data_IF_057367167607
#
_entry.id   IF_057367167607
#
_cell.length_a   1.000
_cell.length_b   1.000
_cell.length_c   1.000
_cell.angle_alpha   90.00
_cell.angle_beta   90.00
_cell.angle_gamma   90.00
#
_symmetry.space_group_name_H-M   'P 1'
#
loop_
_entity.id
_entity.type
_entity.pdbx_description
1 polymer ?
#
# COMPACT_ATOMS: atom_id res chain seq x y z
N UNK A 1 5.37 -24.73 -8.29
CA UNK A 1 4.24 -24.97 -7.43
C UNK A 1 4.80 -25.01 -5.65
N UNK A 2 5.43 -25.73 -5.78
CA UNK A 2 6.43 -25.65 -4.15
C UNK A 2 7.52 -24.43 -3.71
N UNK A 3 8.22 -24.14 -4.81
CA UNK A 3 9.38 -23.04 -4.36
C UNK A 3 8.69 -21.46 -3.59
N UNK A 4 7.58 -21.17 -4.04
CA UNK A 4 6.42 -20.12 -2.96
C UNK A 4 6.33 -19.96 -2.38
N UNK A 5 6.15 -21.22 -1.19
CA UNK A 5 5.79 -21.10 0.02
C UNK A 5 6.40 -20.80 1.19
N UNK A 6 8.01 -21.18 0.55
CA UNK A 6 9.11 -21.32 1.82
C UNK A 6 9.95 -19.53 1.89
N UNK A 7 9.70 -19.16 1.11
CA UNK A 7 9.96 -17.64 0.79
C UNK A 7 9.50 -16.39 1.52
N UNK A 8 8.27 -16.54 2.00
CA UNK A 8 7.91 -15.67 3.16
C UNK A 8 7.98 -16.65 4.54
N UNK A 9 8.14 -17.65 4.79
CA UNK A 9 8.05 -18.50 6.11
C UNK A 9 9.56 -17.80 6.69
N UNK A 10 10.38 -18.08 5.56
CA UNK A 10 11.86 -17.47 6.38
C UNK A 10 12.49 -16.74 6.68
N UNK A 11 11.73 -15.30 6.26
CA UNK A 11 11.98 -13.83 6.82
C UNK A 11 11.39 -13.78 7.97
N UNK A 12 10.42 -14.30 8.34
CA UNK A 12 9.96 -14.33 9.68
C UNK A 12 10.58 -15.21 10.72
N UNK A 13 10.61 -16.37 10.63
CA UNK A 13 11.55 -17.29 11.73
C UNK A 13 13.09 -17.19 11.83
N UNK A 14 13.36 -16.42 11.37
CA UNK A 14 14.86 -15.91 11.78
C UNK A 14 15.12 -14.65 12.90
N UNK A 15 13.65 -13.11 12.59
CA UNK A 15 13.53 -12.45 13.15
C UNK A 15 13.02 -12.98 14.68
N UNK A 16 12.40 -13.73 15.40
CA UNK A 16 12.11 -14.32 17.08
C UNK A 16 13.79 -14.41 17.68
N UNK A 17 14.51 -15.15 16.94
CA UNK A 17 16.12 -16.07 17.13
C UNK A 17 16.68 -14.83 17.43
N UNK A 18 16.51 -13.39 16.80
CA UNK A 18 17.94 -12.55 16.67
C UNK A 18 17.78 -11.47 18.24
N UNK A 19 16.46 -11.65 19.14
CA UNK A 19 15.91 -10.74 20.24
C UNK A 19 16.57 -11.21 21.23
N UNK A 20 16.84 -12.55 21.69
CA UNK A 20 17.42 -12.79 22.82
C UNK A 20 19.19 -12.91 22.94
N UNK A 21 19.66 -12.11 22.22
CA UNK A 21 21.15 -12.12 22.45
C UNK A 21 21.94 -10.45 22.71
N UNK A 22 21.07 -9.44 22.80
CA UNK A 22 22.29 -8.37 23.41
C UNK A 22 22.26 -7.89 24.56
N UNK A 23 22.91 -8.50 25.54
CA UNK A 23 23.73 -8.34 26.82
C UNK A 23 24.88 -7.88 25.97
N UNK A 24 25.07 -6.50 26.92
CA UNK A 24 26.27 -5.18 27.19
C UNK A 24 26.98 -4.59 25.80
N UNK A 25 26.20 -3.62 25.55
CA UNK A 25 26.93 -2.10 24.92
C UNK A 25 25.98 -0.89 25.37
N UNK A 26 26.18 -0.03 26.69
CA UNK A 26 25.69 1.56 26.11
C UNK A 26 25.13 2.09 24.78
N UNK A 27 24.34 2.26 24.15
CA UNK A 27 23.62 3.13 23.50
C UNK A 27 22.60 2.41 22.98
N UNK A 28 21.65 2.08 24.12
CA UNK A 28 20.15 1.32 23.57
C UNK A 28 18.93 2.62 23.45
N UNK A 29 18.65 2.57 21.72
CA UNK A 29 17.14 3.22 21.62
C UNK A 29 16.67 2.42 22.24
N UNK A 30 16.10 3.03 23.45
CA UNK A 30 14.65 2.64 23.97
C UNK A 30 13.24 2.35 23.07
N UNK A 31 12.76 1.27 22.45
CA UNK A 31 12.05 1.40 22.34
C UNK A 31 10.75 1.60 22.86
N UNK A 32 10.01 2.71 21.99
CA UNK A 32 8.65 3.36 22.71
C UNK A 32 7.77 2.01 22.61
N UNK A 33 7.60 1.33 23.47
CA UNK A 33 6.66 0.34 23.72
C UNK A 33 5.20 1.23 23.53
N UNK A 34 4.83 2.50 23.49
CA UNK A 34 3.04 2.71 23.22
C UNK A 34 3.31 2.94 21.79
N UNK A 35 4.24 3.70 21.19
CA UNK A 35 3.88 3.66 19.48
C UNK A 35 4.30 2.41 19.14
N UNK A 36 5.02 1.77 19.57
CA UNK A 36 5.26 -0.04 18.90
C UNK A 36 4.31 -0.73 19.07
N UNK A 37 3.04 -0.97 20.04
CA UNK A 37 1.83 -2.04 20.66
C UNK A 37 0.87 -0.79 19.19
N UNK A 38 0.90 0.67 19.20
CA UNK A 38 -0.25 1.17 18.41
C UNK A 38 0.46 1.38 16.93
N UNK A 39 1.47 1.11 16.72
CA UNK A 39 1.51 0.95 15.19
C UNK A 39 1.79 -0.71 14.88
N UNK A 40 1.10 -1.83 15.68
CA UNK A 40 1.56 -2.61 15.36
C UNK A 40 -0.05 -3.61 14.97
N UNK A 41 -0.77 -3.26 13.88
CA UNK A 41 -2.10 -3.35 13.34
C UNK A 41 -2.67 -4.96 14.34
N UNK A 42 -1.26 -5.96 13.89
CA UNK A 42 -1.53 -7.00 14.53
C UNK A 42 -1.47 -7.53 15.36
N UNK A 43 -1.91 -6.47 16.66
CA UNK A 43 -2.53 -6.48 18.20
C UNK A 43 -3.52 -6.14 18.35
N UNK A 44 -4.61 -5.46 16.99
CA UNK A 44 -5.95 -5.24 17.15
C UNK A 44 -6.96 -5.72 16.33
N UNK A 45 -6.95 -7.01 16.51
CA UNK A 45 -7.44 -8.12 15.60
C UNK A 45 -8.98 -7.81 15.77
N UNK A 46 -10.28 -7.42 14.79
CA UNK A 46 -11.37 -7.23 14.88
C UNK A 46 -11.82 -8.55 15.29
N UNK A 47 -12.70 -7.74 17.00
CA UNK A 47 -13.89 -8.85 17.81
C UNK A 47 -14.10 -9.93 16.55
N UNK A 48 -15.05 -9.85 15.59
CA UNK A 48 -15.42 -10.69 14.36
C UNK A 48 -14.75 -11.63 13.67
N UNK A 49 -12.67 -11.81 14.50
CA UNK A 49 -12.49 -12.63 13.62
C UNK A 49 -12.12 -13.65 15.08
N UNK A 50 -12.38 -14.90 14.66
CA UNK A 50 -11.79 -16.00 15.47
C UNK A 50 -10.84 -15.89 16.01
N UNK A 51 -10.07 -15.66 15.28
CA UNK A 51 -7.74 -15.69 15.50
C UNK A 51 -7.92 -14.05 16.28
N UNK A 52 -6.99 -14.17 17.47
CA UNK A 52 -6.81 -13.16 18.17
C UNK A 52 -5.28 -12.83 18.74
N UNK A 53 -4.91 -13.99 18.29
CA UNK A 53 -2.74 -13.91 18.09
C UNK A 53 -2.30 -13.44 17.45
N UNK A 54 -1.41 -12.61 18.00
CA UNK A 54 -0.69 -11.06 16.61
C UNK A 54 -0.56 -12.32 15.58
N UNK A 55 0.51 -13.59 15.68
CA UNK A 55 1.29 -14.55 14.56
C UNK A 55 0.14 -14.79 13.86
N UNK A 56 -0.87 -15.22 14.17
CA UNK A 56 -2.28 -16.41 13.80
C UNK A 56 -2.87 -15.05 13.13
N UNK A 57 -3.24 -14.14 13.06
CA UNK A 57 -3.87 -12.79 12.57
C UNK A 57 -2.58 -12.73 10.84
N UNK A 58 -1.63 -12.80 11.46
CA UNK A 58 -0.88 -12.96 10.12
C UNK A 58 -0.57 -14.19 8.95
N UNK A 59 -0.60 -15.07 10.30
CA UNK A 59 -0.80 -16.06 9.16
C UNK A 59 -2.48 -16.71 8.31
N UNK A 60 -3.47 -16.02 8.73
CA UNK A 60 -4.42 -16.30 8.10
C UNK A 60 -4.84 -14.83 7.36
N UNK A 61 -3.91 -14.19 7.57
CA UNK A 61 -3.87 -12.63 6.47
C UNK A 61 -2.59 -13.27 4.95
N UNK A 62 -1.61 -13.36 5.21
CA UNK A 62 -0.63 -14.54 4.17
C UNK A 62 -1.64 -15.36 3.93
N UNK A 63 -2.42 -16.48 4.50
CA UNK A 63 -2.96 -17.27 3.39
C UNK A 63 -4.11 -16.85 2.58
N UNK A 64 -5.20 -16.09 3.49
CA UNK A 64 -6.22 -15.64 2.28
C UNK A 64 -5.28 -14.87 1.10
N UNK A 65 -4.31 -14.14 1.34
CA UNK A 65 -3.55 -13.42 0.24
C UNK A 65 -3.13 -13.75 -0.97
N UNK A 66 -2.63 -15.16 -0.31
CA UNK A 66 -2.19 -16.20 -1.04
C UNK A 66 -3.08 -16.72 -2.15
N UNK A 67 -3.96 -17.18 -1.31
CA UNK A 67 -5.51 -17.84 -2.04
C UNK A 67 -6.11 -16.85 -3.00
N UNK A 68 -6.60 -15.54 -3.20
CA UNK A 68 -6.96 -14.97 -3.72
C UNK A 68 -5.96 -14.56 -5.01
N UNK A 69 -4.89 -14.12 -4.75
CA UNK A 69 -3.74 -14.11 -5.59
C UNK A 69 -3.26 -15.38 -6.65
N UNK A 70 -3.48 -16.69 -5.66
CA UNK A 70 -3.71 -17.86 -6.76
C UNK A 70 -5.01 -17.89 -7.53
N UNK A 71 -6.34 -17.64 -6.65
CA UNK A 71 -7.26 -17.64 -7.97
C UNK A 71 -7.22 -16.40 -8.94
N UNK A 72 -6.87 -15.19 -8.86
CA UNK A 72 -6.50 -14.10 -9.46
C UNK A 72 -5.63 -14.69 -10.84
N UNK A 73 -4.47 -15.69 -10.59
CA UNK A 73 -3.78 -16.66 -11.76
C UNK A 73 -4.62 -17.52 -12.42
N UNK A 74 -5.62 -18.71 -11.96
CA UNK A 74 -6.35 -19.08 -12.23
C UNK A 74 -7.50 -18.86 -13.47
N UNK A 75 -7.89 -17.73 -13.03
CA UNK A 75 -9.25 -16.99 -13.65
C UNK A 75 -8.65 -15.87 -14.75
N UNK A 76 -7.58 -15.37 -14.43
CA UNK A 76 -6.95 -14.27 -15.38
C UNK A 76 -5.36 -14.54 -15.90
N UNK A 77 -5.19 -15.55 -15.91
CA UNK A 77 -3.42 -15.53 -16.09
C UNK A 77 -3.23 -15.81 -17.43
N UNK A 78 -4.09 -16.08 -18.90
CA UNK A 78 -4.04 -15.81 -20.22
C UNK A 78 -4.26 -14.29 -20.22
N UNK A 79 -4.75 -13.68 -19.14
CA UNK A 79 -5.25 -11.69 -20.06
C UNK A 79 -3.69 -11.18 -19.24
N UNK A 80 -2.84 -11.65 -18.75
CA UNK A 80 -1.64 -10.77 -17.78
C UNK A 80 -0.67 -10.54 -19.02
N UNK A 81 0.05 -9.40 -19.04
CA UNK A 81 0.63 -8.79 -19.22
C UNK A 81 1.95 -8.51 -17.81
N UNK A 82 2.58 -7.90 -18.31
CA UNK A 82 4.11 -7.56 -17.25
C UNK A 82 5.05 -6.42 -17.63
N UNK A 83 5.13 -5.17 -17.35
CA UNK A 83 6.23 -4.39 -17.21
C UNK A 83 7.83 -4.14 -16.58
N UNK A 84 8.73 -4.63 -17.13
CA UNK A 84 10.10 -4.00 -16.02
C UNK A 84 10.11 -2.84 -16.17
N UNK A 85 10.25 -2.09 -15.22
CA UNK A 85 10.52 -0.86 -14.56
C UNK A 85 11.66 -0.42 -14.28
N UNK A 86 12.63 -1.49 -13.63
CA UNK A 86 13.80 -1.71 -13.48
C UNK A 86 14.64 -3.00 -13.16
N UNK A 87 15.83 -2.86 -12.41
CA UNK A 87 16.57 -3.69 -12.66
C UNK A 87 16.50 -4.69 -11.23
N UNK A 88 15.68 -4.55 -10.41
CA UNK A 88 15.53 -5.42 -9.19
C UNK A 88 14.50 -6.22 -9.87
N UNK A 89 14.62 -7.67 -9.00
CA UNK A 89 13.33 -8.72 -9.40
C UNK A 89 11.92 -8.40 -9.08
N UNK A 90 12.02 -7.42 -7.81
CA UNK A 90 10.36 -7.29 -7.86
C UNK A 90 10.05 -6.13 -8.34
N UNK A 91 11.12 -5.11 -8.97
CA UNK A 91 10.81 -3.74 -10.02
C UNK A 91 10.05 -4.60 -11.03
N UNK A 92 8.88 -4.47 -11.03
CA UNK A 92 7.93 -5.28 -12.03
C UNK A 92 6.46 -4.74 -11.75
N UNK A 93 5.56 -4.56 -12.72
CA UNK A 93 4.41 -4.48 -12.70
C UNK A 93 3.43 -5.60 -13.65
N UNK A 94 2.88 -5.97 -12.78
CA UNK A 94 1.81 -7.08 -13.88
C UNK A 94 0.27 -6.71 -13.97
N UNK A 95 -0.07 -6.30 -15.21
CA UNK A 95 -1.00 -5.58 -15.56
C UNK A 95 -2.13 -7.12 -16.00
N UNK A 96 -3.44 -6.85 -15.55
CA UNK A 96 -4.26 -7.93 -16.21
C UNK A 96 -5.85 -6.72 -16.76
N UNK A 97 -5.92 -7.94 -17.65
CA UNK A 97 -7.02 -7.03 -18.81
C UNK A 97 -8.26 -7.75 -18.30
N UNK A 98 -9.29 -7.13 -18.04
CA UNK A 98 -10.80 -7.84 -17.89
C UNK A 98 -11.13 -8.44 -19.18
N UNK A 99 -11.90 -9.35 -19.12
CA UNK A 99 -12.47 -9.74 -20.42
C UNK A 99 -13.67 -9.37 -20.76
N UNK A 100 -14.45 -8.35 -20.63
CA UNK A 100 -15.25 -7.54 -21.19
C UNK A 100 -14.61 -6.14 -20.94
N UNK A 101 -14.62 -5.42 -22.27
CA UNK A 101 -13.72 -3.97 -21.46
C UNK A 101 -14.79 -2.69 -21.15
N UNK A 102 -14.91 -2.18 -20.47
CA UNK A 102 -15.34 -0.73 -20.19
C UNK A 102 -15.33 0.22 -21.42
N UNK A 103 -16.37 1.34 -21.82
CA UNK A 103 -16.06 1.66 -22.79
C UNK A 103 -14.80 3.10 -22.62
N UNK A 104 -15.08 3.67 -21.13
CA UNK A 104 -14.30 4.56 -20.44
C UNK A 104 -13.16 3.70 -19.23
N UNK A 105 -12.76 2.84 -20.36
CA UNK A 105 -11.60 2.03 -19.35
C UNK A 105 -10.46 2.97 -18.53
N UNK A 106 -10.56 2.64 -17.54
CA UNK A 106 -9.42 3.45 -16.60
C UNK A 106 -8.27 2.02 -16.17
N UNK A 107 -7.57 2.38 -15.83
CA UNK A 107 -6.23 1.71 -15.03
C UNK A 107 -6.07 1.95 -13.73
N UNK A 108 -6.12 0.92 -12.68
CA UNK A 108 -6.32 0.49 -11.22
C UNK A 108 -5.05 -0.20 -10.86
N UNK A 109 -3.85 1.15 -10.33
CA UNK A 109 -3.09 0.30 -10.03
C UNK A 109 -2.71 0.31 -8.42
N UNK A 110 -2.32 -0.84 -7.87
CA UNK A 110 -2.81 -1.38 -6.44
C UNK A 110 -0.62 -1.55 -5.82
N UNK A 111 -0.82 -0.99 -4.54
CA UNK A 111 0.03 -1.30 -4.47
C UNK A 111 0.51 -1.81 -3.18
N UNK A 112 0.79 -2.83 -2.92
CA UNK A 112 0.84 -3.62 -1.20
C UNK A 112 1.65 -3.03 -0.42
N UNK A 113 1.00 -4.04 0.95
CA UNK A 113 1.49 -3.19 2.47
C UNK A 113 2.86 -3.94 2.68
N UNK A 114 2.71 -3.97 4.08
CA UNK A 114 4.04 -5.08 4.91
C UNK A 114 4.90 -4.31 5.34
N UNK A 115 4.88 -2.89 5.95
CA UNK A 115 6.04 -1.80 6.56
C UNK A 115 7.11 -1.89 5.38
N UNK A 116 6.96 -2.04 4.09
CA UNK A 116 8.26 -1.65 3.12
C UNK A 116 9.60 -2.45 3.67
N UNK A 117 8.73 -4.08 4.09
CA UNK A 117 9.88 -4.79 4.59
C UNK A 117 9.41 -6.38 4.26
N UNK A 118 7.96 -6.42 4.21
CA UNK A 118 7.24 -7.78 2.85
C UNK A 118 6.23 -7.28 2.59
N UNK A 119 5.71 -8.77 1.87
CA UNK A 119 4.52 -8.62 1.36
C UNK A 119 5.05 -8.83 -0.39
N UNK A 120 3.88 -9.07 -1.10
CA UNK A 120 4.25 -9.16 -2.56
C UNK A 120 3.05 -9.17 -3.47
N UNK A 121 3.45 -8.30 -5.02
CA UNK A 121 2.15 -7.82 -5.81
C UNK A 121 1.77 -9.19 -6.04
N UNK A 122 1.96 -10.06 -5.90
CA UNK A 122 1.62 -11.50 -6.65
C UNK A 122 0.82 -12.08 -5.82
N UNK A 123 0.33 -11.75 -4.57
CA UNK A 123 -0.55 -12.14 -3.66
C UNK A 123 -1.14 -11.01 -3.06
N UNK A 124 -1.22 -10.54 -1.88
CA UNK A 124 -1.49 -9.34 -1.38
C UNK A 124 -1.34 -8.10 -2.44
N UNK A 125 -0.71 -7.93 -3.81
CA UNK A 125 -1.09 -7.12 -4.51
C UNK A 125 -2.07 -7.67 -5.48
N UNK A 126 -2.47 -8.43 -5.16
CA UNK A 126 -4.18 -8.92 -6.26
C UNK A 126 -5.13 -8.54 -5.09
N UNK A 127 -5.23 -8.44 -3.84
CA UNK A 127 -6.31 -8.20 -3.06
C UNK A 127 -8.01 -7.79 -3.72
N UNK A 128 -7.59 -6.57 -4.81
CA UNK A 128 -8.43 -5.65 -5.16
C UNK A 128 -8.74 -5.75 -6.61
N UNK A 129 -8.44 -7.18 -7.06
CA UNK A 129 -7.76 -7.38 -8.94
C UNK A 129 -9.53 -7.70 -9.07
N UNK A 130 -10.42 -8.49 -8.40
CA UNK A 130 -11.72 -9.00 -8.98
C UNK A 130 -12.67 -7.94 -9.22
N UNK A 131 -13.30 -7.17 -8.21
CA UNK A 131 -13.50 -5.98 -8.29
C UNK A 131 -13.58 -5.31 -9.30
N UNK A 132 -12.50 -4.97 -9.76
CA UNK A 132 -11.90 -4.13 -10.95
C UNK A 132 -12.33 -4.73 -12.34
N UNK A 133 -11.93 -5.66 -12.08
CA UNK A 133 -11.79 -6.70 -13.28
C UNK A 133 -13.32 -6.94 -13.68
N UNK A 134 -14.45 -7.27 -13.19
CA UNK A 134 -15.63 -7.33 -13.08
C UNK A 134 -16.55 -6.08 -14.01
N UNK A 135 -15.99 -4.83 -13.05
CA UNK A 135 -16.61 -3.70 -13.45
C UNK A 135 -15.89 -3.52 -14.83
N UNK A 136 -14.96 -4.21 -15.75
CA UNK A 136 -14.62 -3.96 -16.97
C UNK A 136 -13.54 -2.60 -17.15
N UNK A 137 -12.52 -2.40 -16.03
CA UNK A 137 -11.57 -1.77 -15.73
C UNK A 137 -10.15 -2.76 -15.75
N UNK A 138 -9.16 -2.04 -16.35
CA UNK A 138 -7.83 -2.71 -15.99
C UNK A 138 -7.26 -2.63 -14.38
N UNK A 139 -6.87 -3.68 -13.84
CA UNK A 139 -5.84 -3.60 -12.81
C UNK A 139 -4.00 -3.86 -12.94
N UNK A 140 -3.62 -3.28 -12.38
CA UNK A 140 -1.86 -3.34 -12.24
C UNK A 140 -1.61 -3.51 -10.84
N UNK A 141 -1.12 -4.74 -10.56
CA UNK A 141 -0.24 -4.72 -9.32
C UNK A 141 1.27 -4.63 -9.91
N UNK A 142 1.71 -3.47 -8.55
CA UNK A 142 2.89 -2.95 -8.78
C UNK A 142 4.12 -3.25 -7.65
N UNK A 143 4.82 -4.50 -8.12
CA UNK A 143 6.03 -4.40 -7.29
C UNK A 143 6.71 -3.65 -6.78
N UNK A 144 7.24 -3.66 -5.61
CA UNK A 144 8.46 -3.09 -5.52
C UNK A 144 9.56 -3.82 -4.64
N UNK A 145 10.76 -3.51 -4.93
CA UNK A 145 12.06 -4.54 -3.92
C UNK A 145 12.17 -3.86 -2.51
N UNK A 146 12.18 -4.55 -1.73
CA UNK A 146 12.19 -4.45 -0.17
C UNK A 146 13.42 -5.04 0.57
N UNK A 147 14.09 -5.13 0.05
CA UNK A 147 15.17 -5.75 0.96
C UNK A 147 15.62 -5.01 2.35
N UNK A 148 16.30 -5.69 3.29
CA UNK A 148 16.37 -5.41 4.65
C UNK A 148 17.18 -4.20 5.01
N UNK A 149 17.81 -4.06 4.15
CA UNK A 149 19.19 -2.97 4.01
C UNK A 149 18.56 -1.54 3.22
N UNK A 150 17.44 -2.08 2.37
CA UNK A 150 17.04 -0.98 1.46
C UNK A 150 16.67 0.26 2.14
N UNK A 151 17.01 1.62 1.69
CA UNK A 151 16.17 2.94 2.15
C UNK A 151 14.54 3.10 1.90
N UNK A 152 14.19 3.68 2.43
CA UNK A 152 12.95 4.05 2.44
C UNK A 152 12.60 5.07 1.05
N UNK A 153 13.81 6.09 1.13
CA UNK A 153 13.90 6.98 0.07
C UNK A 153 13.51 6.32 -1.66
N UNK A 154 14.60 5.40 -1.74
CA UNK A 154 14.65 3.91 -2.87
C UNK A 154 13.32 3.58 -3.05
N UNK A 155 13.07 2.82 -2.34
CA UNK A 155 11.59 2.39 -2.26
C UNK A 155 10.49 3.16 -2.77
N UNK A 156 10.22 4.64 -2.67
CA UNK A 156 9.29 5.42 -2.96
C UNK A 156 9.90 5.74 -4.37
N UNK A 157 11.23 6.08 -4.59
CA UNK A 157 11.77 6.10 -6.07
C UNK A 157 11.40 5.54 -6.84
N UNK A 158 11.20 3.65 -6.40
CA UNK A 158 10.89 2.87 -7.23
C UNK A 158 9.32 2.60 -7.39
N UNK A 159 8.46 2.67 -7.07
CA UNK A 159 7.08 3.17 -7.36
C UNK A 159 6.59 4.73 -8.05
N UNK A 160 7.65 5.76 -8.23
CA UNK A 160 7.20 6.76 -8.63
C UNK A 160 7.73 6.21 -10.44
N UNK A 161 9.34 5.90 -10.66
CA UNK A 161 9.51 4.97 -11.52
C UNK A 161 8.03 4.13 -12.12
N UNK A 162 7.83 3.25 -11.47
CA UNK A 162 6.44 2.20 -11.64
C UNK A 162 5.60 3.11 -12.22
N UNK A 163 5.04 4.22 -11.84
CA UNK A 163 4.37 4.94 -12.13
C UNK A 163 4.27 5.63 -13.27
N UNK A 164 5.49 6.17 -13.67
CA UNK A 164 5.83 6.67 -14.79
C UNK A 164 5.69 5.62 -16.01
N UNK A 165 6.50 4.88 -15.99
CA UNK A 165 5.89 3.41 -16.88
C UNK A 165 4.47 3.42 -17.71
N UNK A 166 3.68 3.19 -16.31
CA UNK A 166 2.76 2.71 -16.25
C UNK A 166 1.99 3.94 -16.85
N UNK A 167 2.31 4.87 -16.92
CA UNK A 167 1.08 6.29 -17.45
C UNK A 167 1.84 6.11 -18.98
N UNK A 168 2.90 6.00 -19.52
CA UNK A 168 3.25 5.95 -20.72
C UNK A 168 2.44 4.35 -21.62
N UNK A 169 2.53 3.60 -20.40
CA UNK A 169 1.61 2.16 -21.04
C UNK A 169 0.16 2.72 -21.02
N UNK A 170 -0.42 3.20 -20.27
CA UNK A 170 -1.52 3.77 -20.23
C UNK A 170 -2.12 4.47 -21.54
N UNK A 171 -0.86 5.32 -21.77
CA UNK A 171 -1.22 6.33 -23.34
C UNK A 171 -1.35 6.31 -24.68
N UNK A 172 -0.08 4.77 -24.49
CA UNK A 172 -0.12 3.91 -25.68
C UNK A 172 -1.17 2.85 -26.13
N UNK A 173 -1.89 2.18 -24.95
CA UNK A 173 -3.51 1.61 -25.01
C UNK A 173 -4.30 2.59 -25.15
N UNK A 174 -4.51 3.36 -25.17
CA UNK A 174 -5.72 4.65 -24.87
C UNK A 174 -6.37 4.35 -23.69
N UNK A 175 -5.58 4.52 -22.83
CA UNK A 175 -6.80 4.12 -21.42
C UNK A 175 -7.09 5.24 -21.04
N UNK A 176 -8.03 5.52 -20.46
CA UNK A 176 -8.90 7.31 -20.34
C UNK A 176 -8.05 7.46 -18.90
N UNK A 177 -7.40 7.03 -17.87
CA UNK A 177 -7.38 7.23 -16.79
C UNK A 177 -6.19 6.25 -15.73
N UNK A 178 -5.61 6.21 -14.82
CA UNK A 178 -4.99 5.89 -13.64
C UNK A 178 -5.58 6.29 -12.12
N UNK A 179 -5.90 5.20 -11.67
CA UNK A 179 -6.09 5.33 -10.28
C UNK A 179 -5.04 4.78 -9.26
N UNK A 180 -4.47 5.31 -8.36
CA UNK A 180 -3.19 4.92 -7.66
C UNK A 180 -3.92 4.35 -6.48
N UNK A 181 -4.12 3.18 -6.16
CA UNK A 181 -4.06 2.83 -4.70
C UNK A 181 -3.32 1.91 -3.84
N UNK A 182 -3.04 1.86 -2.74
CA UNK A 182 -2.52 0.99 -1.83
C UNK A 182 -3.22 0.95 -0.25
N UNK A 183 -2.33 -0.48 0.05
CA UNK A 183 -2.60 -0.28 1.22
C UNK A 183 -1.49 -0.88 2.58
N UNK A 184 -2.02 0.15 3.60
CA UNK A 184 -0.91 0.12 4.19
C UNK A 184 0.05 1.10 4.93
N UNK A 185 1.22 0.78 3.92
CA UNK A 185 3.05 1.23 3.79
C UNK A 185 2.28 1.01 1.72
N UNK A 186 1.86 0.71 1.37
CA UNK A 186 1.36 0.56 -0.26
C UNK A 186 0.66 2.20 -0.21
N UNK A 187 -0.17 2.62 0.81
CA UNK A 187 -1.06 3.44 0.38
C UNK A 187 -0.13 5.01 0.93
N UNK A 188 1.16 4.90 1.64
CA UNK A 188 2.32 5.61 1.62
C UNK A 188 2.94 5.87 0.75
N UNK A 189 3.09 4.78 -0.23
CA UNK A 189 3.70 4.97 -1.62
C UNK A 189 3.14 5.77 -2.25
N UNK A 190 1.92 5.44 -2.32
CA UNK A 190 0.79 6.27 -3.58
C UNK A 190 0.86 7.32 -2.89
N UNK A 191 0.47 7.97 -1.31
CA UNK A 191 0.62 9.38 -1.61
C UNK A 191 2.05 9.89 -1.49
N UNK A 192 2.88 9.59 -1.35
CA UNK A 192 4.66 9.68 -1.81
C UNK A 192 4.97 10.04 -3.24
N UNK A 193 3.81 9.28 -3.66
CA UNK A 193 4.02 9.12 -5.37
C UNK A 193 3.34 10.31 -6.21
N UNK A 194 2.30 10.63 -5.83
CA UNK A 194 1.65 12.02 -6.19
C UNK A 194 2.28 13.49 -5.85
N UNK A 195 3.42 13.00 -4.47
CA UNK A 195 3.60 14.94 -4.26
C UNK A 195 4.93 14.72 -4.84
N UNK A 196 5.58 13.65 -5.29
CA UNK A 196 7.15 13.06 -5.80
C UNK A 196 7.04 14.44 -7.01
N UNK A 197 8.29 15.32 -6.82
CA UNK A 197 8.60 16.37 -7.85
C UNK A 197 8.68 15.17 -9.29
N UNK A 198 9.70 13.94 -8.58
CA UNK A 198 9.87 13.22 -9.99
C UNK A 198 8.81 12.31 -10.61
N UNK A 199 7.88 12.84 -10.53
CA UNK A 199 6.31 12.00 -11.02
C UNK A 199 6.21 13.09 -12.47
N UNK A 200 6.64 12.41 -13.66
CA UNK A 200 6.50 13.37 -14.61
C UNK A 200 5.05 14.04 -15.30
N UNK A 201 4.74 14.60 -16.08
CA UNK A 201 3.92 15.42 -16.69
C UNK A 201 2.78 14.57 -17.23
N UNK A 202 3.17 13.47 -17.78
CA UNK A 202 2.54 12.52 -18.75
C UNK A 202 1.36 11.73 -17.26
N UNK A 203 2.28 11.13 -16.58
CA UNK A 203 1.37 10.25 -15.16
C UNK A 203 1.06 11.30 -14.55
N UNK A 204 1.39 12.59 -14.02
CA UNK A 204 0.44 13.62 -13.51
C UNK A 204 -0.81 14.06 -14.13
N UNK A 205 -0.99 13.91 -15.71
CA UNK A 205 -1.93 14.38 -16.36
C UNK A 205 -3.18 13.00 -16.61
N UNK A 206 -2.59 12.12 -16.26
CA UNK A 206 -3.27 10.35 -16.38
C UNK A 206 -3.66 10.09 -15.11
N UNK A 207 -2.94 10.14 -13.87
CA UNK A 207 -3.54 9.71 -12.71
C UNK A 207 -4.77 10.80 -12.39
N UNK A 208 -5.87 10.41 -12.05
CA UNK A 208 -7.12 11.36 -11.64
C UNK A 208 -7.48 11.09 -10.22
N UNK A 209 -7.08 10.32 -9.73
CA UNK A 209 -7.89 9.70 -8.46
C UNK A 209 -6.69 8.61 -7.14
N UNK A 210 -7.01 8.69 -6.10
CA UNK A 210 -6.63 8.07 -5.17
C UNK A 210 -6.92 7.09 -4.48
N UNK A 211 -6.94 5.94 -3.87
CA UNK A 211 -7.67 5.10 -2.82
C UNK A 211 -6.52 4.97 -1.86
N UNK A 212 -6.75 4.88 -0.78
CA UNK A 212 -5.54 5.11 0.09
C UNK A 212 -6.06 4.41 1.26
N UNK A 213 -5.82 3.12 1.67
CA UNK A 213 -6.51 1.86 2.41
C UNK A 213 -5.78 1.95 3.55
N UNK A 214 -6.05 2.47 4.92
CA UNK A 214 -5.49 2.09 6.07
C UNK A 214 -4.25 2.61 5.77
N UNK A 215 -3.54 3.35 5.44
CA UNK A 215 -2.34 4.05 5.30
C UNK A 215 -1.50 4.78 6.40
N UNK A 216 -0.33 4.83 6.63
CA UNK A 216 0.77 5.58 7.56
C UNK A 216 0.97 7.04 6.51
N UNK A 217 0.86 8.44 6.86
CA UNK A 217 1.35 9.45 6.39
C UNK A 217 2.02 10.14 6.86
N UNK A 218 2.44 10.15 8.66
CA UNK A 218 3.27 10.62 9.35
C UNK A 218 3.86 9.20 9.84
N UNK A 219 5.08 9.46 9.49
CA UNK A 219 6.12 8.27 9.75
C UNK A 219 6.97 8.08 11.26
N UNK A 220 7.06 9.55 11.73
CA UNK A 220 7.77 10.04 12.62
C UNK A 220 7.55 9.61 13.83
N UNK A 221 6.45 8.97 14.57
CA UNK A 221 6.62 7.61 15.38
C UNK A 221 7.10 6.68 15.28
N UNK A 222 7.46 6.11 14.13
CA UNK A 222 7.88 4.66 14.04
C UNK A 222 9.46 4.75 14.02
N UNK A 223 10.10 6.11 14.30
CA UNK A 223 11.27 6.34 14.96
C UNK A 223 12.05 5.34 15.56
N UNK A 224 11.53 5.35 17.23
CA UNK A 224 11.67 4.96 18.00
C UNK A 224 10.73 3.16 18.22
N UNK A 225 10.32 2.79 16.90
CA UNK A 225 9.88 1.04 16.97
C UNK A 225 10.42 -0.08 16.69
N UNK A 226 10.23 -0.84 17.05
CA UNK A 226 10.92 -2.37 16.45
C UNK A 226 10.34 -2.33 15.01
N UNK A 227 9.77 -1.39 13.95
CA UNK A 227 9.42 -1.65 12.83
C UNK A 227 10.70 -0.91 12.16
N UNK A 228 11.25 0.37 12.34
CA UNK A 228 12.25 0.73 12.28
C UNK A 228 13.87 0.12 12.26
N UNK A 229 14.24 -1.02 13.20
CA UNK A 229 15.10 -1.71 13.58
C UNK A 229 15.04 -3.27 12.48
N UNK A 230 15.70 -3.72 12.07
CA UNK A 230 16.76 -2.44 11.49
C UNK A 230 16.78 -1.66 10.07
N UNK A 231 15.32 -1.95 9.47
CA UNK A 231 14.97 -1.84 7.87
C UNK A 231 14.33 -0.64 7.47
N UNK A 232 14.03 0.07 8.67
CA UNK A 232 13.56 1.56 7.68
C UNK A 232 14.53 2.61 7.95
N UNK A 233 15.58 2.55 8.35
CA UNK A 233 16.64 3.39 8.05
C UNK A 233 16.25 5.24 8.63
N UNK A 234 15.03 5.24 9.37
CA UNK A 234 15.02 6.76 10.06
C UNK A 234 15.79 6.48 11.06
N UNK A 235 16.76 7.69 10.55
CA UNK A 235 18.06 8.33 11.86
C UNK A 235 17.76 9.10 12.81
N UNK A 236 16.65 10.11 12.48
CA UNK A 236 16.26 11.36 12.75
C UNK A 236 14.69 11.97 12.52
N UNK A 237 13.87 12.54 13.16
CA UNK A 237 13.13 13.06 13.07
C UNK A 237 12.95 13.93 12.01
N UNK A 238 14.02 14.58 11.60
CA UNK A 238 14.24 15.32 9.94
C UNK A 238 14.24 14.25 8.68
N UNK A 239 14.80 13.14 8.84
CA UNK A 239 14.01 12.09 7.85
C UNK A 239 13.18 11.46 7.81
N UNK A 240 12.49 11.49 8.52
CA UNK A 240 11.13 10.67 9.05
C UNK A 240 10.15 11.73 8.57
N UNK A 241 9.85 13.05 8.84
CA UNK A 241 9.41 14.13 8.72
C UNK A 241 9.30 13.75 6.90
N UNK A 242 10.24 14.11 6.25
CA UNK A 242 10.80 14.04 4.91
C UNK A 242 10.06 12.66 3.86
N UNK A 243 10.03 12.38 4.63
CA UNK A 243 9.01 9.96 4.03
C UNK A 243 8.01 10.36 4.36
N UNK A 244 7.46 11.50 5.43
CA UNK A 244 6.09 11.79 5.68
C UNK A 244 5.05 12.42 4.80
N UNK A 245 4.36 11.81 3.89
CA UNK A 245 3.85 12.51 2.50
C UNK A 245 2.65 13.96 3.62
N UNK A 246 2.19 13.77 4.74
CA UNK A 246 1.58 14.68 5.86
C UNK A 246 2.22 16.02 5.90
N UNK A 247 3.54 15.53 6.45
CA UNK A 247 4.16 16.65 6.14
C UNK A 247 5.05 17.68 5.35
N UNK A 248 5.05 16.74 3.79
CA UNK A 248 5.22 17.05 2.93
C UNK A 248 4.67 18.36 2.13
N UNK A 249 3.17 17.67 2.70
CA UNK A 249 1.83 18.39 2.13
C UNK A 249 1.63 19.45 2.52
N UNK A 250 1.96 19.30 4.01
CA UNK A 250 1.63 20.75 4.53
C UNK A 250 2.74 21.98 4.45
N UNK A 251 3.77 21.47 4.13
CA UNK A 251 4.98 22.86 3.54
C UNK A 251 4.37 23.51 2.97
N UNK A 252 3.36 23.60 1.85
CA UNK A 252 2.81 24.12 1.08
C UNK A 252 3.41 24.04 -0.42
N UNK A 253 4.57 23.92 -0.58
CA UNK A 253 5.18 24.40 -1.49
C UNK A 253 4.93 23.22 -2.09
N UNK A 254 4.30 22.51 -2.43
CA UNK A 254 3.76 20.81 -2.96
C UNK A 254 2.36 21.34 -3.60
N UNK A 255 2.26 21.69 -4.73
CA UNK A 255 1.09 21.16 -5.50
C UNK A 255 0.27 19.74 -6.25
N UNK A 256 -0.37 19.58 -5.68
CA UNK A 256 -1.05 18.37 -6.22
C UNK A 256 -2.27 18.58 -7.14
N UNK A 257 -2.16 18.39 -8.71
CA UNK A 257 -2.80 19.07 -9.37
C UNK A 257 -3.74 17.72 -9.97
N UNK A 258 -4.69 17.79 -10.28
CA UNK A 258 -5.52 16.89 -11.51
C UNK A 258 -6.05 15.74 -10.34
N UNK A 259 -5.92 15.76 -8.93
CA UNK A 259 -6.55 14.77 -8.48
C UNK A 259 -8.45 15.06 -8.13
N UNK A 260 -8.91 14.59 -9.02
CA UNK A 260 -11.04 14.74 -9.09
C UNK A 260 -11.34 13.86 -8.11
N UNK A 261 -11.12 12.74 -8.20
CA UNK A 261 -11.53 11.67 -6.77
C UNK A 261 -10.86 11.01 -6.36
N UNK A 262 -10.93 11.22 -4.68
CA UNK A 262 -9.58 10.49 -3.76
C UNK A 262 -10.64 10.00 -2.58
N UNK A 263 -9.93 8.71 -2.18
CA UNK A 263 -11.09 8.13 -1.18
C UNK A 263 -9.89 7.80 0.22
N UNK A 264 -9.72 7.91 1.57
CA UNK A 264 -9.25 7.85 2.03
C UNK A 264 -10.14 6.53 3.13
N UNK A 265 -9.49 5.58 3.29
CA UNK A 265 -10.30 4.57 4.20
C UNK A 265 -9.74 3.90 5.00
N UNK A 266 -10.31 3.33 6.41
CA UNK A 266 -9.58 3.09 6.96
C UNK A 266 -10.43 1.74 8.19
N UNK A 267 -9.59 0.83 8.74
CA UNK A 267 -10.56 -0.25 9.14
C UNK A 267 -11.62 0.12 10.39
N UNK A 268 -12.87 -0.24 10.86
CA UNK A 268 -13.18 0.49 12.07
C UNK A 268 -12.83 -0.36 13.05
N UNK A 269 -12.47 -1.20 13.08
CA UNK A 269 -11.62 -2.16 14.13
C UNK A 269 -10.26 -2.09 14.32
N UNK A 270 -9.18 -1.39 14.31
CA UNK A 270 -7.89 -1.31 14.10
C UNK A 270 -7.26 -0.12 15.20
N UNK A 271 -6.07 0.12 14.89
CA UNK A 271 -5.47 1.04 16.21
C UNK A 271 -5.95 2.30 16.09
N UNK A 272 -6.25 3.17 17.32
CA UNK A 272 -6.20 4.72 17.67
C UNK A 272 -5.32 5.16 16.04
N UNK A 273 -4.08 4.81 16.40
CA UNK A 273 -3.09 5.55 15.67
C UNK A 273 -3.19 5.60 14.01
N UNK A 274 -3.70 4.18 13.69
CA UNK A 274 -4.01 4.46 11.85
C UNK A 274 -5.39 5.16 11.83
N UNK A 275 -6.54 4.63 12.82
CA UNK A 275 -7.02 6.06 12.64
C UNK A 275 -7.16 7.21 12.55
N UNK A 276 -6.14 7.73 13.33
CA UNK A 276 -5.59 8.90 13.44
C UNK A 276 -5.17 9.29 12.12
N UNK A 277 -4.11 8.61 11.88
CA UNK A 277 -3.70 9.23 10.32
C UNK A 277 -4.26 9.34 9.21
N UNK A 278 -5.29 8.48 9.44
CA UNK A 278 -6.38 8.34 7.84
C UNK A 278 -7.04 9.54 8.17
N UNK A 279 -7.92 9.88 9.81
CA UNK A 279 -8.50 11.43 9.66
C UNK A 279 -7.61 12.20 9.54
N UNK A 280 -6.82 12.20 9.94
CA UNK A 280 -5.73 13.70 9.90
C UNK A 280 -4.46 13.95 8.27
N UNK A 281 -4.82 13.05 7.57
CA UNK A 281 -4.44 12.53 6.02
C UNK A 281 -6.00 13.53 5.49
N UNK A 282 -6.69 12.43 5.44
CA UNK A 282 -8.01 13.26 4.75
C UNK A 282 -8.21 14.49 5.36
N UNK A 283 -8.08 15.17 6.48
CA UNK A 283 -8.77 16.41 6.56
C UNK A 283 -7.44 17.17 5.56
N UNK A 284 -6.02 17.12 5.58
CA UNK A 284 -4.96 17.77 5.67
C UNK A 284 -5.44 17.60 4.17
N UNK A 285 -5.73 16.86 2.88
CA UNK A 285 -6.13 16.58 1.64
C UNK A 285 -7.34 17.69 1.29
N UNK A 286 -8.54 17.82 2.20
CA UNK A 286 -9.49 18.94 2.01
C UNK A 286 -8.69 20.09 2.38
N UNK A 287 -8.15 20.51 3.79
CA UNK A 287 -7.40 21.87 3.53
C UNK A 287 -6.15 22.03 2.66
N UNK A 288 -5.88 21.12 1.87
CA UNK A 288 -5.51 21.73 0.26
C UNK A 288 -6.12 21.94 -0.95
N UNK A 289 -7.47 21.80 -0.39
CA UNK A 289 -8.24 21.80 -1.35
C UNK A 289 -8.63 20.44 -2.07
N UNK A 290 -8.37 19.23 -1.95
CA UNK A 290 -8.13 18.04 -2.72
C UNK A 290 -9.20 17.73 -2.26
N UNK A 291 -10.30 17.33 -3.38
CA UNK A 291 -11.52 16.53 -3.06
C UNK A 291 -11.45 15.08 -2.61
N UNK A 292 -11.60 14.52 -1.55
CA UNK A 292 -11.36 13.56 -0.34
C UNK A 292 -12.77 12.77 -0.09
N UNK A 293 -12.85 11.31 -0.04
CA UNK A 293 -14.08 10.50 0.39
C UNK A 293 -13.29 10.18 1.69
N UNK A 294 -14.05 10.22 2.86
CA UNK A 294 -13.73 9.47 4.30
C UNK A 294 -14.29 8.04 4.27
N UNK A 295 -13.68 6.74 4.24
CA UNK A 295 -14.73 5.54 4.39
C UNK A 295 -13.90 4.65 5.69
N UNK A 296 -14.63 4.35 6.59
CA UNK A 296 -14.65 3.55 8.06
C UNK A 296 -15.00 2.10 7.17
N UNK A 297 -14.34 1.32 7.60
CA UNK A 297 -14.79 -0.43 6.85
C UNK A 297 -15.11 -0.91 8.18
N UNK A 298 -16.71 -0.59 8.20
CA UNK A 298 -17.14 -1.84 9.58
C UNK A 298 -16.90 -3.15 9.16
N UNK A 299 -16.76 -3.65 10.84
CA UNK A 299 -16.43 -5.07 11.15
C UNK A 299 -15.17 -5.29 10.35
N UNK A 300 -14.40 -4.66 10.53
CA UNK A 300 -12.80 -4.93 9.59
C UNK A 300 -12.23 -4.53 10.33
N UNK A 301 -10.68 -5.47 10.37
CA UNK A 301 -9.26 -4.75 11.12
C UNK A 301 -8.50 -4.53 9.77
N UNK A 302 -7.38 -4.36 10.05
CA UNK A 302 -6.33 -3.85 8.90
C UNK A 302 -6.01 -4.71 8.17
N UNK A 303 -6.04 -6.09 8.26
CA UNK A 303 -5.90 -6.90 7.49
C UNK A 303 -7.20 -7.45 6.68
N UNK A 304 -8.47 -7.99 7.51
CA UNK A 304 -9.17 -8.10 6.49
C UNK A 304 -10.35 -7.34 5.75
N UNK A 305 -9.98 -5.86 6.06
CA UNK A 305 -10.22 -5.06 5.49
C UNK A 305 -9.87 -5.37 3.82
N UNK A 306 -8.96 -5.57 3.36
CA UNK A 306 -8.44 -5.90 2.32
C UNK A 306 -8.45 -7.49 1.89
N UNK A 307 -8.48 -8.40 2.61
CA UNK A 307 -8.40 -9.85 2.03
C UNK A 307 -9.78 -10.18 1.91
N UNK A 308 -11.22 -9.60 2.40
CA UNK A 308 -12.63 -9.25 2.72
C UNK A 308 -13.44 -8.14 2.36
N UNK A 309 -12.96 -7.30 1.09
CA UNK A 309 -13.50 -6.29 1.22
C UNK A 309 -15.27 -6.13 0.90
N UNK A 310 -15.32 -5.04 2.07
CA UNK A 310 -16.50 -4.90 1.60
C UNK A 310 -17.37 -4.40 0.41
N UNK A 311 -18.80 -5.02 0.21
CA UNK A 311 -19.61 -4.84 -1.00
C UNK A 311 -19.15 -3.43 -1.45
N UNK A 312 -19.72 -1.98 0.00
CA UNK A 312 -19.75 -1.01 -0.14
C UNK A 312 -18.03 0.16 -0.73
N UNK A 313 -16.98 -0.97 -0.21
CA UNK A 313 -15.86 -0.54 -0.43
C UNK A 313 -15.65 -0.76 -2.11
N UNK A 314 -15.86 -1.82 -2.41
CA UNK A 314 -15.70 -1.90 -3.70
C UNK A 314 -16.42 -1.56 -4.63
N UNK A 315 -17.48 -1.21 -4.46
CA UNK A 315 -17.73 -0.04 -5.34
C UNK A 315 -17.83 1.59 -5.23
N UNK A 316 -17.16 1.98 -4.08
CA UNK A 316 -16.38 3.11 -3.92
C UNK A 316 -15.21 2.43 -4.67
N UNK A 317 -14.66 2.15 -5.21
CA UNK A 317 -12.95 1.42 -5.82
C UNK A 317 -13.69 2.04 -7.14
N UNK A 318 -14.64 1.07 -7.60
CA UNK A 318 -15.39 0.84 -8.89
C UNK A 318 -15.53 2.56 -9.78
N UNK A 319 -16.56 2.97 -8.56
CA UNK A 319 -16.88 4.41 -8.87
C UNK A 319 -15.33 5.75 -9.02
N UNK A 320 -14.55 5.43 -8.24
CA UNK A 320 -13.21 6.24 -8.60
C UNK A 320 -13.49 5.78 -10.10
N UNK A 321 -13.03 4.92 -10.89
CA UNK A 321 -13.08 4.62 -12.25
C UNK A 321 -13.74 5.40 -13.27
N UNK A 322 -14.94 5.06 -13.08
CA UNK A 322 -16.38 5.61 -13.56
C UNK A 322 -16.25 6.49 -13.72
N UNK A 323 -16.10 7.85 -12.64
CA UNK A 323 -16.00 9.01 -12.18
C UNK A 323 -14.80 10.09 -13.15
N UNK A 324 -13.77 9.28 -12.84
CA UNK A 324 -12.55 9.62 -13.73
C UNK A 324 -12.91 9.73 -15.43
#
# INVERSE_FOLDING_TARGET
>A
MFIWLLESKSKMSNREENIESCDGKESSCCIDEEADYLYSPSRWPSHSRPIKTRSAVIEDYCQRANEIGAECLRQYGNSMSSIEYGSKINEKIVIIHPEERSRNMSLFAYIHGGYWQDGSYKSDGMVAATPVLNAGHMYAAIGYNDDIQMALTDITAQVVRAVNCLADFTSQHNIKSIILSGHSAGAHLVAMTIISPELNVNARSLVKGVALLGGVYDITPLLNTSINIPGLGLTDVSVAEKLSPSHLLESQAIVVENLAYNLVSYAAEESPAFHTQSKDFAKLLERRSIPVSVYECPDRDHFNMITDIPAELAQLLVKLMEDC
#
